data_IF_350717092808
#
_entry.id   IF_350717092808
#
_cell.length_a   1.000
_cell.length_b   1.000
_cell.length_c   1.000
_cell.angle_alpha   90.00
_cell.angle_beta   90.00
_cell.angle_gamma   90.00
#
_symmetry.space_group_name_H-M   'P 1'
#
loop_
_entity.id
_entity.type
_entity.pdbx_description
1 polymer ?
#
# COMPACT_ATOMS: atom_id res chain seq x y z
N UNK A 1 -5.19 8.67 17.41
CA UNK A 1 -5.20 7.30 16.80
C UNK A 1 -4.53 7.26 15.32
N UNK A 2 -4.47 5.79 15.09
CA UNK A 2 -3.38 5.53 14.17
C UNK A 2 -4.30 4.59 12.96
N UNK A 3 -4.01 5.03 11.86
CA UNK A 3 -4.51 4.17 10.72
C UNK A 3 -3.78 3.38 10.55
N UNK A 4 -3.75 2.36 10.11
CA UNK A 4 -2.86 1.02 9.20
C UNK A 4 -3.84 0.40 8.16
N UNK A 5 -2.90 0.83 7.08
CA UNK A 5 -3.37 0.00 6.46
C UNK A 5 -2.83 -1.02 5.58
N UNK A 6 -3.37 -2.46 5.17
CA UNK A 6 -2.53 -3.39 4.91
C UNK A 6 -2.62 -4.02 3.27
N UNK A 7 -1.53 -4.04 2.60
CA UNK A 7 -2.09 -4.51 1.23
C UNK A 7 -1.04 -6.04 1.48
N UNK A 8 -1.71 -6.45 0.42
CA UNK A 8 -1.05 -8.02 -0.30
C UNK A 8 -0.06 -7.47 -0.53
N UNK A 9 1.92 -8.47 -0.83
CA UNK A 9 2.88 -8.24 -1.20
C UNK A 9 2.74 -9.16 -2.51
N UNK A 10 3.69 -8.75 -3.53
CA UNK A 10 3.57 -9.28 -4.78
C UNK A 10 4.73 -9.82 -4.77
N UNK A 11 5.40 -10.62 -5.74
CA UNK A 11 7.09 -11.19 -6.02
C UNK A 11 7.91 -9.68 -6.49
N UNK A 12 9.24 -9.99 -5.88
CA UNK A 12 9.45 -8.92 -6.63
C UNK A 12 9.84 -8.87 -7.95
N UNK A 13 10.00 -9.94 -8.33
CA UNK A 13 10.49 -10.04 -9.77
C UNK A 13 9.07 -9.56 -10.75
N UNK A 14 7.63 -9.48 -10.01
CA UNK A 14 6.80 -8.59 -11.02
C UNK A 14 7.32 -7.11 -10.64
N UNK A 15 8.04 -6.41 -9.99
CA UNK A 15 8.28 -5.06 -9.73
C UNK A 15 9.26 -4.99 -10.49
N UNK A 16 10.50 -5.85 -10.93
CA UNK A 16 11.92 -5.35 -11.03
C UNK A 16 11.98 -5.67 -12.97
N UNK A 17 11.18 -6.71 -13.01
CA UNK A 17 11.25 -7.69 -14.12
C UNK A 17 10.05 -7.46 -14.49
N UNK A 18 9.09 -7.24 -14.25
CA UNK A 18 7.64 -6.73 -15.09
C UNK A 18 6.85 -5.34 -15.12
N UNK A 19 7.82 -4.81 -14.34
CA UNK A 19 7.30 -3.42 -14.19
C UNK A 19 6.12 -2.98 -13.88
N UNK A 20 5.82 -3.89 -12.85
CA UNK A 20 3.86 -3.94 -12.43
C UNK A 20 3.99 -2.24 -11.10
N UNK A 21 2.97 -1.50 -11.74
CA UNK A 21 3.08 -0.18 -11.06
C UNK A 21 2.14 -0.49 -9.79
N UNK A 22 2.07 -1.92 -8.95
CA UNK A 22 1.44 -2.41 -8.09
C UNK A 22 1.38 -1.33 -6.64
N UNK A 23 3.04 -1.33 -6.43
CA UNK A 23 3.10 -0.22 -5.57
C UNK A 23 3.08 1.27 -5.39
N UNK A 24 2.72 2.08 -6.68
CA UNK A 24 2.32 2.59 -6.83
C UNK A 24 0.84 3.19 -6.89
N UNK A 25 0.18 2.56 -7.04
CA UNK A 25 -1.38 2.69 -7.09
C UNK A 25 -1.90 2.49 -5.87
N UNK A 26 -1.28 1.67 -5.23
CA UNK A 26 -1.54 1.81 -3.83
C UNK A 26 -1.13 2.67 -2.53
N UNK A 27 -0.16 3.04 -3.26
CA UNK A 27 0.12 4.75 -2.65
C UNK A 27 -0.35 5.36 -2.67
N UNK A 28 -0.95 5.74 -4.10
CA UNK A 28 -2.02 6.89 -5.07
C UNK A 28 -3.44 6.45 -3.99
N UNK A 29 -3.48 4.84 -4.18
CA UNK A 29 -4.99 4.70 -3.34
C UNK A 29 -5.36 5.08 -1.92
N UNK A 30 -4.58 5.22 -0.88
CA UNK A 30 -4.19 5.62 0.34
C UNK A 30 -4.21 7.08 0.19
N UNK A 31 -2.86 7.56 -0.33
CA UNK A 31 -3.33 9.03 -0.61
C UNK A 31 -4.62 9.85 -0.44
N UNK A 32 -5.72 9.08 -1.67
CA UNK A 32 -6.77 9.73 -2.12
C UNK A 32 -7.54 9.10 -0.33
N UNK A 33 -7.72 8.40 -0.05
CA UNK A 33 -8.28 7.86 1.30
C UNK A 33 -8.33 8.81 2.14
N UNK A 34 -6.73 9.40 2.78
CA UNK A 34 -6.31 9.86 3.56
C UNK A 34 -6.90 11.60 3.06
N UNK A 35 -6.73 11.88 1.92
CA UNK A 35 -7.33 13.59 1.49
C UNK A 35 -8.68 13.79 2.20
N UNK A 36 -9.23 12.89 1.57
CA UNK A 36 -10.99 12.48 1.98
C UNK A 36 -11.30 12.55 3.33
N UNK A 37 -10.13 12.19 4.35
CA UNK A 37 -10.53 11.88 5.95
C UNK A 37 -9.90 13.07 6.22
N UNK A 38 -9.26 14.00 5.60
CA UNK A 38 -8.24 15.22 5.83
C UNK A 38 -9.51 16.18 5.42
N UNK A 39 -10.73 16.16 4.50
CA UNK A 39 -11.57 17.12 4.06
C UNK A 39 -12.41 17.10 5.00
N UNK A 40 -12.73 15.93 6.00
CA UNK A 40 -13.56 15.58 7.00
C UNK A 40 -13.12 16.00 8.29
N UNK A 41 -12.32 16.62 8.49
CA UNK A 41 -11.26 16.99 9.84
C UNK A 41 -10.60 15.69 10.55
N UNK A 42 -10.69 14.68 9.97
CA UNK A 42 -10.14 13.81 10.57
C UNK A 42 -8.46 13.73 10.17
N UNK A 43 -7.67 13.91 11.32
CA UNK A 43 -6.23 13.78 10.72
C UNK A 43 -5.69 12.94 11.58
N UNK A 44 -5.98 11.82 11.71
CA UNK A 44 -5.12 10.80 12.12
C UNK A 44 -3.52 10.53 11.16
N UNK A 45 -2.42 10.10 11.58
CA UNK A 45 -1.58 9.64 11.00
C UNK A 45 -1.80 8.24 10.46
N UNK A 46 -0.80 7.89 9.47
CA UNK A 46 -0.94 6.51 8.87
C UNK A 46 0.16 5.78 8.17
N UNK A 47 0.14 4.33 8.49
CA UNK A 47 1.26 3.81 7.81
C UNK A 47 0.51 2.49 6.64
N UNK A 48 1.30 2.43 5.63
CA UNK A 48 0.78 1.54 4.27
C UNK A 48 2.04 0.21 4.56
N UNK A 49 1.68 -0.67 5.27
CA UNK A 49 2.48 -1.84 5.09
C UNK A 49 1.95 -3.72 3.82
N UNK A 50 3.34 -3.82 3.60
CA UNK A 50 2.73 -4.77 2.22
C UNK A 50 2.78 -5.89 3.66
N UNK A 51 2.37 -7.53 2.91
CA UNK A 51 2.31 -8.21 3.88
C UNK A 51 3.66 -9.36 2.86
N UNK A 52 4.22 -9.93 3.44
CA UNK A 52 5.31 -10.94 2.88
C UNK A 52 4.56 -11.66 1.91
N UNK A 53 4.56 -12.03 0.67
CA UNK A 53 4.23 -13.19 -0.49
C UNK A 53 5.36 -13.90 -0.26
N UNK A 54 5.58 -15.26 0.65
CA UNK A 54 6.40 -16.43 0.71
C UNK A 54 5.97 -17.32 -0.39
N UNK A 55 5.94 -16.35 -1.78
CA UNK A 55 6.14 -17.40 -3.23
C UNK A 55 7.42 -17.80 -3.72
N UNK A 56 8.32 -18.44 -2.70
CA UNK A 56 9.76 -19.11 -2.99
C UNK A 56 9.73 -20.15 -2.62
N UNK A 57 8.51 -21.11 -2.14
CA UNK A 57 8.96 -22.92 -2.15
C UNK A 57 8.95 -23.23 -3.94
N UNK A 58 9.68 -23.37 -3.90
CA UNK A 58 10.38 -24.35 -5.07
C UNK A 58 9.57 -25.42 -5.21
#
# INVERSE_FOLDING_TARGET
>A
AMIFFSAHGVPVSYVEDAGDPYKEQMEECVGLIMNELRSRQIKNDHTLAYQVVTAARL
#
